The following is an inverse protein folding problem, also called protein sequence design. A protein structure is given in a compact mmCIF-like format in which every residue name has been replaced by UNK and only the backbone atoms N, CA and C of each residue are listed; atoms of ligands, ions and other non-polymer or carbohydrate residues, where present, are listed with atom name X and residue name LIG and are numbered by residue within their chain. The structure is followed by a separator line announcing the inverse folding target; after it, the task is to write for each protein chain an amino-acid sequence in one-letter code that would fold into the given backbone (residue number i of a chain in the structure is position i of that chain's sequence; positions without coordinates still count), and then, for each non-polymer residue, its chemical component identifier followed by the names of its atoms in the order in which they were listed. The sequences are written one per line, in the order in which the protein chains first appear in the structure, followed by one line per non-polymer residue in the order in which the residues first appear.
data_IF_438718552937
#
_entry.id   IF_438718552937
#
_cell.length_a   1.000
_cell.length_b   1.000
_cell.length_c   1.000
_cell.angle_alpha   90.00
_cell.angle_beta   90.00
_cell.angle_gamma   90.00
#
_symmetry.space_group_name_H-M   'P 1'
#
loop_
_entity.id
_entity.type
_entity.pdbx_description
1 polymer ?
#
# COMPACT_ATOMS: atom_id res chain seq x y z
N UNK A 1 -23.37 -11.51 13.46
CA UNK A 1 -23.50 -10.16 13.06
C UNK A 1 -22.24 -9.96 11.65
N UNK A 2 -23.23 -10.00 10.52
CA UNK A 2 -22.87 -10.48 9.35
C UNK A 2 -21.24 -10.52 9.09
N UNK A 3 -21.06 -11.43 8.54
CA UNK A 3 -20.36 -11.67 7.22
C UNK A 3 -19.96 -11.06 6.10
N UNK A 4 -18.91 -10.11 6.14
CA UNK A 4 -18.87 -9.12 5.00
C UNK A 4 -17.31 -9.54 4.45
N UNK A 5 -17.45 -10.66 3.18
CA UNK A 5 -16.65 -10.68 2.64
C UNK A 5 -16.26 -9.11 1.91
N UNK A 6 -15.65 -8.63 2.52
CA UNK A 6 -14.87 -6.96 2.12
C UNK A 6 -14.07 -7.35 0.47
N UNK A 7 -15.00 -7.01 -0.30
CA UNK A 7 -14.06 -6.65 -1.41
C UNK A 7 -13.53 -5.34 -1.30
N UNK A 8 -12.61 -4.74 -0.63
CA UNK A 8 -11.83 -3.31 -0.23
C UNK A 8 -12.09 -2.71 -1.33
N UNK A 9 -12.99 -1.43 -1.43
CA UNK A 9 -13.31 -0.85 -2.34
C UNK A 9 -12.02 0.17 -2.65
N UNK A 10 -11.71 0.88 -3.84
CA UNK A 10 -10.80 1.92 -3.97
C UNK A 10 -10.29 2.40 -2.93
N UNK A 11 -11.55 3.40 -2.49
CA UNK A 11 -11.54 4.57 -0.87
C UNK A 11 -11.16 3.75 -0.06
N UNK A 12 -11.28 2.54 0.42
CA UNK A 12 -10.87 1.85 1.28
C UNK A 12 -9.50 1.50 1.20
N UNK A 13 -9.09 1.23 0.36
CA UNK A 13 -7.55 1.08 0.31
C UNK A 13 -6.22 2.01 0.45
N UNK A 14 -7.08 3.03 0.16
CA UNK A 14 -6.14 4.30 0.34
C UNK A 14 -6.77 4.54 1.40
N UNK A 15 -7.65 5.07 1.90
CA UNK A 15 -7.94 4.80 3.66
C UNK A 15 -6.83 4.12 4.27
N UNK A 16 -6.88 2.54 4.26
CA UNK A 16 -5.93 1.80 5.00
C UNK A 16 -4.46 2.16 4.56
N UNK A 17 -3.90 2.34 3.32
CA UNK A 17 -2.65 2.59 2.79
C UNK A 17 -2.23 3.96 3.33
N UNK A 18 -2.81 5.26 4.01
CA UNK A 18 -2.79 6.60 4.69
C UNK A 18 -2.51 6.40 5.85
N UNK A 19 -3.66 5.59 6.33
CA UNK A 19 -3.35 4.97 7.74
C UNK A 19 -1.65 4.04 8.02
N UNK A 20 -1.14 3.56 7.54
CA UNK A 20 -0.29 2.83 7.95
C UNK A 20 0.94 3.35 7.46
N UNK A 21 0.93 4.13 6.31
CA UNK A 21 1.64 5.96 5.77
C UNK A 21 2.16 6.44 7.25
N UNK A 22 0.95 7.33 8.10
CA UNK A 22 0.56 8.02 9.58
C UNK A 22 1.17 7.11 10.22
N UNK A 23 0.87 6.02 10.69
CA UNK A 23 1.38 5.35 11.49
C UNK A 23 2.90 4.85 11.60
N UNK A 24 3.36 4.23 11.05
CA UNK A 24 4.50 3.68 10.72
C UNK A 24 5.76 4.66 10.37
N UNK A 25 5.35 6.01 9.42
CA UNK A 25 5.77 7.07 9.03
C UNK A 25 6.23 8.08 9.90
N UNK A 26 4.85 7.70 11.21
CA UNK A 26 5.08 9.13 12.07
C UNK A 26 4.58 10.54 11.27
N UNK A 27 4.10 10.36 10.45
CA UNK A 27 3.49 11.73 9.64
C UNK A 27 2.17 11.73 9.68
N UNK A 28 1.75 12.89 10.24
CA UNK A 28 0.28 13.32 10.13
C UNK A 28 -0.52 13.42 9.23
N UNK A 29 -1.25 12.72 9.07
CA UNK A 29 -2.66 12.20 8.29
C UNK A 29 -2.38 13.23 6.79
N UNK A 30 -3.03 14.51 7.32
CA UNK A 30 -3.13 15.64 6.31
C UNK A 30 -2.38 15.66 5.80
N UNK A 31 -0.57 16.00 5.92
CA UNK A 31 0.57 16.32 5.57
C UNK A 31 0.88 14.83 4.38
N UNK A 32 -0.27 13.29 4.49
CA UNK A 32 -0.02 12.59 3.09
C UNK A 32 -1.22 12.76 2.06
N UNK A 33 -0.54 13.93 0.98
CA UNK A 33 -1.05 13.94 -0.13
C UNK A 33 -0.52 13.75 -1.20
N UNK A 34 -0.97 13.13 -2.21
CA UNK A 34 -0.31 12.05 -3.63
C UNK A 34 0.48 12.95 -4.14
N UNK A 35 1.11 14.26 -4.24
CA UNK A 35 2.33 14.60 -4.69
C UNK A 35 2.90 15.05 -3.48
N UNK A 36 3.19 14.74 -1.88
CA UNK A 36 3.60 14.96 -1.25
C UNK A 36 5.18 14.09 -1.17
N UNK A 37 6.43 14.52 -1.42
CA UNK A 37 7.70 13.71 -1.38
C UNK A 37 7.70 12.91 -0.57
N UNK A 38 8.37 11.90 -0.16
CA UNK A 38 7.80 11.17 1.41
C UNK A 38 9.15 12.11 2.24
N UNK A 39 10.61 11.57 1.43
CA UNK A 39 11.74 12.68 1.81
C UNK A 39 11.37 14.42 2.78
N UNK A 40 10.66 14.90 2.23
CA UNK A 40 10.24 16.32 2.62
C UNK A 40 9.36 16.08 3.68
N UNK A 41 8.25 14.80 3.96
CA UNK A 41 7.69 14.67 5.37
C UNK A 41 8.58 14.24 6.16
N UNK A 42 9.87 13.93 5.93
CA UNK A 42 10.74 13.70 6.97
C UNK A 42 10.26 11.47 7.04
N UNK A 43 10.47 11.14 6.09
CA UNK A 43 9.97 9.71 6.18
C UNK A 43 11.18 8.75 5.88
N UNK A 44 11.96 8.50 6.63
CA UNK A 44 13.07 7.91 6.77
C UNK A 44 13.36 6.65 6.08
N UNK A 45 14.05 6.65 5.21
CA UNK A 45 14.20 4.75 4.11
C UNK A 45 14.05 3.74 5.15
N UNK A 46 14.18 3.64 6.68
CA UNK A 46 13.94 2.78 7.41
C UNK A 46 12.32 2.81 7.56
N UNK A 47 11.74 4.06 7.86
CA UNK A 47 9.72 3.59 7.87
C UNK A 47 9.31 3.50 6.63
N UNK A 48 10.02 3.56 6.14
CA UNK A 48 9.73 2.91 4.88
C UNK A 48 9.52 1.41 4.28
N UNK A 49 10.68 1.21 4.81
CA UNK A 49 10.65 -0.60 4.60
C UNK A 49 9.56 -1.45 6.01
N UNK A 50 8.96 -0.57 6.74
CA UNK A 50 7.67 -1.37 7.67
C UNK A 50 6.69 -0.73 7.48
N UNK A 51 6.75 0.66 6.35
CA UNK A 51 5.70 0.93 5.91
C UNK A 51 5.15 -0.55 4.85
N UNK A 52 6.16 -0.60 4.18
CA UNK A 52 6.26 -1.99 2.92
C UNK A 52 5.43 -3.20 3.54
N UNK A 53 6.61 -3.40 4.77
CA UNK A 53 5.73 -4.72 5.40
C UNK A 53 4.60 -4.78 6.10
N UNK A 54 3.72 -3.88 6.44
CA UNK A 54 2.66 -3.41 6.99
C UNK A 54 1.56 -3.71 5.95
N UNK A 55 2.15 -3.14 4.83
CA UNK A 55 0.96 -3.40 3.75
C UNK A 55 0.95 -4.72 3.01
N UNK A 56 2.09 -5.15 3.23
CA UNK A 56 2.35 -6.49 2.57
C UNK A 56 1.47 -7.34 3.67
N UNK A 57 1.85 -7.23 4.73
CA UNK A 57 0.44 -8.30 6.20
C UNK A 57 -0.80 -7.63 5.62
N UNK A 58 -1.09 -6.79 5.80
CA UNK A 58 -2.72 -6.07 5.44
C UNK A 58 -3.25 -6.93 4.25
N UNK A 59 -2.11 -6.40 3.36
CA UNK A 59 -3.57 -7.10 1.63
C UNK A 59 -3.05 -7.92 1.42
N UNK A 60 -2.24 -9.03 1.88
CA UNK A 60 -1.22 -10.27 1.73
C UNK A 60 -0.77 -10.02 0.49
N UNK A 61 -0.57 -9.05 -0.06
CA UNK A 61 0.58 -9.13 -1.30
C UNK A 61 1.90 -8.50 -1.19
N UNK A 62 2.78 -8.92 -2.43
CA UNK A 62 4.12 -8.86 -2.59
C UNK A 62 4.30 -7.36 -3.38
N UNK A 63 5.27 -6.15 -2.58
CA UNK A 63 5.19 -5.34 -3.19
C UNK A 63 6.71 -5.20 -3.92
N UNK A 64 7.03 -5.27 -4.94
CA UNK A 64 8.49 -5.82 -5.77
C UNK A 64 9.41 -4.30 -5.19
N UNK A 65 9.95 -4.23 -3.84
CA UNK A 65 10.60 -3.37 -3.35
C UNK A 65 11.88 -3.38 -2.98
N UNK A 66 12.97 -2.78 -3.30
CA UNK A 66 14.67 -3.01 -3.43
C UNK A 66 14.87 -1.73 -2.26
N UNK A 67 15.00 -2.55 -1.05
CA UNK A 67 15.20 -2.11 -0.35
C UNK A 67 17.09 -1.48 0.04
N UNK A 68 18.16 -1.68 -0.86
CA UNK A 68 19.01 -0.93 -1.11
C UNK A 68 18.51 0.48 -2.02
N UNK A 69 17.40 0.61 -3.11
CA UNK A 69 17.54 1.95 -3.58
C UNK A 69 16.08 2.37 -3.30
N UNK A 70 15.51 2.54 -1.92
CA UNK A 70 14.01 2.80 -1.54
C UNK A 70 13.20 3.97 -2.48
N UNK A 71 14.36 4.77 -2.41
CA UNK A 71 14.25 6.16 -3.13
C UNK A 71 13.82 6.13 -4.42
N UNK A 72 13.98 5.11 -4.97
CA UNK A 72 13.66 5.34 -6.63
C UNK A 72 12.04 4.63 -6.43
N UNK A 73 11.94 4.09 -6.14
CA UNK A 73 10.73 2.96 -6.13
C UNK A 73 9.63 4.04 -5.40
N UNK A 74 9.79 4.84 -4.08
CA UNK A 74 8.63 5.19 -3.95
C UNK A 74 9.31 6.71 -3.53
N UNK A 75 8.67 7.57 -4.30
CA UNK A 75 9.37 8.92 -4.51
C UNK A 75 8.25 10.12 -3.20
N UNK A 76 6.76 9.63 -3.48
CA UNK A 76 5.93 10.44 -2.87
C UNK A 76 4.87 9.78 -2.84
N UNK A 77 3.80 10.22 -1.79
CA UNK A 77 2.72 9.36 -1.46
C UNK A 77 1.84 8.75 -2.17
N UNK A 78 2.06 9.07 -3.27
CA UNK A 78 1.28 8.77 -4.74
C UNK A 78 1.57 7.58 -5.38
N UNK A 79 3.19 7.63 -5.31
CA UNK A 79 3.91 6.50 -5.53
C UNK A 79 3.34 5.16 -4.94
N UNK A 80 3.63 5.53 -3.61
CA UNK A 80 3.35 4.16 -2.89
C UNK A 80 1.33 3.92 -2.75
N UNK A 81 0.70 4.72 -2.91
CA UNK A 81 -1.05 4.43 -3.30
C UNK A 81 -0.47 3.41 -4.87
N UNK A 82 -0.01 3.64 -5.71
CA UNK A 82 -0.32 3.51 -7.18
C UNK A 82 0.44 1.94 -6.92
N UNK A 83 1.40 1.68 -6.35
CA UNK A 83 2.46 0.56 -5.98
C UNK A 83 1.33 -0.39 -5.15
N UNK A 84 0.60 -0.09 -4.60
CA UNK A 84 -0.27 -1.36 -3.16
C UNK A 84 -2.23 -1.42 -4.10
N UNK A 85 -2.04 -0.34 -4.85
CA UNK A 85 -3.57 -0.82 -5.74
C UNK A 85 -3.00 -1.29 -7.09
N UNK A 86 -1.82 -1.62 -7.65
CA UNK A 86 -1.47 -2.38 -8.45
C UNK A 86 -1.22 -3.77 -7.95
N UNK A 87 -0.77 -4.07 -6.78
CA UNK A 87 -0.68 -5.46 -6.25
C UNK A 87 -1.59 -5.98 -6.00
N UNK A 88 -2.67 -5.21 -5.38
CA UNK A 88 -4.08 -5.59 -4.63
C UNK A 88 -4.47 -5.86 -6.23
N UNK A 89 -4.47 -5.39 -7.05
CA UNK A 89 -5.23 -5.24 -8.35
C UNK A 89 -4.74 -6.70 -8.90
N UNK A 90 -3.76 -7.02 -8.94
CA UNK A 90 -2.65 -8.08 -9.41
C UNK A 90 -3.19 -9.45 -8.76
N UNK A 91 -3.27 -9.36 -7.39
CA UNK A 91 -3.75 -10.56 -6.48
C UNK A 91 -4.94 -10.76 -6.98
N UNK A 92 -6.09 -9.87 -7.21
CA UNK A 92 -7.62 -10.12 -7.40
C UNK A 92 -7.57 -10.62 -8.86
N UNK A 93 -6.76 -10.20 -10.09
CA UNK A 93 -6.44 -10.64 -11.45
C UNK A 93 -6.07 -12.14 -11.52
N UNK A 94 -5.06 -12.23 -10.54
CA UNK A 94 -3.82 -13.65 -10.39
C UNK A 94 -4.90 -14.32 -9.55
N UNK A 95 -5.88 -14.49 -8.53
CA UNK A 95 -6.90 -15.28 -8.25
C UNK A 95 -8.11 -15.59 -9.54
N UNK A 96 -8.16 -15.89 -10.81
CA UNK A 96 -9.74 -15.85 -11.34
C UNK A 96 -10.46 -17.27 -10.64
N UNK A 97 -10.59 -17.30 -10.40
CA UNK A 97 -11.56 -18.72 -10.48
C UNK A 97 -10.78 -20.00 -10.85
N UNK A 98 -10.83 -20.99 -9.92
CA UNK A 98 -10.22 -22.21 -10.04
C UNK A 98 -11.32 -22.49 -10.63
N UNK A 99 -11.45 -22.90 -11.83
CA UNK A 99 -12.84 -23.58 -12.73
C UNK A 99 -13.48 -24.46 -11.95
N UNK A 100 -14.99 -24.72 -11.63
CA UNK A 100 -15.57 -25.62 -12.37
C UNK A 100 -17.01 -25.71 -12.65
N UNK A 101 -16.55 -25.67 -13.71
CA UNK A 101 -18.42 -26.04 -14.87
C UNK A 101 -18.05 -26.14 -16.44
N UNK A 102 -18.37 -27.86 -16.58
CA UNK A 102 -18.41 -28.51 -17.59
C UNK A 102 -17.71 -29.32 -17.93
#
# INVERSE_FOLDING_TARGET
MTDAAAAHTPSDIDADILAILSDKGRVARDLLVPEAALADLGIASLDVIEVVFALEDRFDIEIPFNANDARQEFTTVGDVLAAVRAAVASKSAANPATNPAA
#
